data_IF_814957015615
#
_entry.id   IF_814957015615
#
_cell.length_a   1.000
_cell.length_b   1.000
_cell.length_c   1.000
_cell.angle_alpha   90.00
_cell.angle_beta   90.00
_cell.angle_gamma   90.00
#
_symmetry.space_group_name_H-M   'P 1'
#
loop_
_entity.id
_entity.type
_entity.pdbx_description
1 polymer ?
#
# COMPACT_ATOMS: atom_id res chain seq x y z
N UNK A 1 -7.19 -29.53 14.94
CA UNK A 1 -6.35 -27.99 15.65
C UNK A 1 -5.95 -27.62 14.21
N UNK A 2 -6.48 -26.02 14.23
CA UNK A 2 -6.16 -25.13 12.88
C UNK A 2 -4.59 -25.27 13.08
N UNK A 3 -4.13 -25.82 11.84
CA UNK A 3 -2.46 -25.44 11.50
C UNK A 3 -2.54 -23.78 11.16
N UNK A 4 -1.41 -23.20 11.48
CA UNK A 4 -1.05 -21.76 11.42
C UNK A 4 -0.18 -21.64 10.15
N UNK A 5 -0.19 -20.79 8.84
CA UNK A 5 0.83 -20.81 8.60
C UNK A 5 1.59 -19.11 8.66
N UNK A 6 2.72 -19.20 9.51
CA UNK A 6 3.98 -17.64 9.20
C UNK A 6 3.95 -17.55 7.97
N UNK A 7 3.31 -16.28 7.52
CA UNK A 7 3.47 -15.96 6.22
C UNK A 7 4.66 -14.23 6.44
N UNK A 8 5.17 -14.23 5.85
CA UNK A 8 5.70 -12.42 5.37
C UNK A 8 5.23 -11.57 4.26
N UNK A 9 4.45 -10.64 4.70
CA UNK A 9 3.92 -9.63 3.68
C UNK A 9 4.81 -8.72 3.08
N UNK A 10 5.75 -8.68 2.03
CA UNK A 10 6.88 -7.90 1.74
C UNK A 10 5.77 -6.36 0.46
N UNK A 11 5.49 -5.13 0.74
CA UNK A 11 5.80 -4.13 -0.27
C UNK A 11 7.08 -2.68 -0.25
N UNK A 12 7.58 -3.67 -1.47
CA UNK A 12 8.49 -2.64 -1.42
C UNK A 12 8.62 -1.19 -2.18
N UNK A 13 8.27 0.22 -1.80
CA UNK A 13 7.90 1.11 -2.19
C UNK A 13 9.76 1.85 -2.81
N UNK A 14 9.38 2.76 -2.98
CA UNK A 14 10.73 3.04 -3.53
C UNK A 14 12.01 4.06 -2.96
N UNK A 15 11.25 4.26 -1.78
CA UNK A 15 12.00 4.97 -0.70
C UNK A 15 12.12 3.79 0.25
N UNK A 16 10.95 3.15 0.73
CA UNK A 16 10.91 2.47 1.82
C UNK A 16 10.96 0.92 1.60
N UNK A 17 10.79 -0.31 2.27
CA UNK A 17 10.51 -1.46 2.16
C UNK A 17 9.45 -1.79 3.29
N UNK A 18 8.12 -2.17 3.34
CA UNK A 18 7.14 -2.36 4.34
C UNK A 18 7.18 -4.15 4.64
N UNK A 19 7.73 -4.17 6.06
CA UNK A 19 7.54 -6.06 5.64
C UNK A 19 6.43 -6.34 6.95
N UNK A 20 5.42 -7.17 6.76
CA UNK A 20 4.56 -7.57 7.67
C UNK A 20 4.51 -8.78 7.71
N UNK A 21 4.89 -9.46 8.90
CA UNK A 21 4.54 -11.04 9.33
C UNK A 21 3.32 -10.84 10.36
N UNK A 22 2.23 -12.08 9.59
CA UNK A 22 0.98 -12.50 9.98
C UNK A 22 0.93 -13.71 10.14
N UNK A 23 0.15 -14.35 11.18
CA UNK A 23 -0.25 -15.67 10.82
C UNK A 23 -1.42 -15.81 10.31
N UNK A 24 -1.89 -16.60 9.58
CA UNK A 24 -2.97 -17.41 9.01
C UNK A 24 -3.48 -18.43 9.25
N UNK A 25 -4.69 -19.25 8.55
CA UNK A 25 -4.93 -20.47 8.63
C UNK A 25 -4.29 -21.06 7.30
N UNK A 26 -3.86 -22.25 8.13
CA UNK A 26 -3.68 -23.51 6.52
C UNK A 26 -4.72 -23.86 5.70
N UNK A 27 -4.06 -23.32 4.01
CA UNK A 27 -5.21 -23.10 3.01
C UNK A 27 -5.29 -21.78 2.99
N UNK A 28 -4.38 -20.77 3.33
CA UNK A 28 -5.27 -19.23 3.72
C UNK A 28 -4.63 -18.57 2.07
N UNK A 29 -5.11 -18.14 1.56
CA UNK A 29 -4.89 -17.71 -0.07
C UNK A 29 -3.59 -16.34 0.32
N UNK A 30 -3.13 -16.20 -1.39
CA UNK A 30 -2.49 -14.76 -1.11
C UNK A 30 -3.29 -13.40 -0.91
N UNK A 31 -4.84 -13.66 -1.22
CA UNK A 31 -5.42 -12.31 -1.15
C UNK A 31 -5.65 -12.03 0.27
N UNK A 32 -5.55 -13.51 1.23
CA UNK A 32 -6.44 -13.04 2.32
C UNK A 32 -5.46 -12.78 3.58
N UNK A 33 -3.86 -12.61 2.74
CA UNK A 33 -2.50 -12.72 3.26
C UNK A 33 -2.20 -10.93 3.26
N UNK A 34 -2.70 -10.60 2.13
CA UNK A 34 -3.23 -9.00 1.94
C UNK A 34 -3.83 -8.39 2.54
N UNK A 35 -5.37 -8.88 2.82
CA UNK A 35 -6.25 -8.19 3.38
C UNK A 35 -6.13 -8.21 4.89
N UNK A 36 -5.48 -9.29 5.30
CA UNK A 36 -5.02 -9.58 6.91
C UNK A 36 -3.96 -8.73 7.54
N UNK A 37 -2.93 -8.31 5.93
CA UNK A 37 -1.79 -7.95 6.50
C UNK A 37 -1.93 -5.87 6.48
N UNK A 38 -3.53 -5.70 6.64
CA UNK A 38 -4.08 -4.18 6.31
C UNK A 38 -3.12 -3.07 5.58
N UNK A 39 -1.79 -3.63 4.52
CA UNK A 39 -1.45 -2.90 3.46
C UNK A 39 -2.09 -2.47 2.28
N UNK A 40 -3.35 -2.96 1.83
CA UNK A 40 -4.42 -2.71 1.06
C UNK A 40 -5.15 -1.30 1.95
N UNK A 41 -5.35 -1.32 2.94
CA UNK A 41 -5.96 -0.12 3.73
C UNK A 41 -4.90 1.07 4.06
N UNK A 42 -3.41 0.32 4.28
CA UNK A 42 -2.36 1.62 4.48
C UNK A 42 -1.94 2.68 3.46
N UNK A 43 -2.45 1.45 1.81
CA UNK A 43 -2.00 1.48 0.90
C UNK A 43 -2.69 1.92 -0.46
N UNK A 44 -3.45 2.96 -0.35
CA UNK A 44 -4.95 2.75 -1.66
C UNK A 44 -4.05 2.65 -3.05
N UNK A 45 -2.61 2.43 -3.17
CA UNK A 45 -1.85 2.50 -4.37
C UNK A 45 -2.01 1.46 -4.80
N UNK A 46 -2.47 0.29 -3.90
CA UNK A 46 -2.15 -1.31 -3.95
C UNK A 46 -3.66 -1.79 -4.72
N UNK A 47 -3.79 -2.47 -5.46
CA UNK A 47 -5.03 -2.63 -6.27
C UNK A 47 -4.84 -4.12 -6.47
N UNK A 48 -4.89 -5.04 -5.89
CA UNK A 48 -5.48 -6.50 -6.31
C UNK A 48 -5.45 -6.54 -7.73
N UNK A 49 -6.41 -5.88 -8.79
CA UNK A 49 -6.56 -6.23 -9.68
C UNK A 49 -5.53 -5.92 -10.66
N UNK A 50 -4.59 -5.28 -10.33
CA UNK A 50 -3.85 -4.29 -11.40
C UNK A 50 -2.11 -4.58 -10.88
N UNK A 51 -2.04 -5.00 -9.65
CA UNK A 51 -0.61 -5.39 -9.15
C UNK A 51 -0.91 -7.09 -9.57
N UNK A 52 0.95 -6.90 -9.57
CA UNK A 52 1.10 -8.46 -9.79
C UNK A 52 1.97 -8.69 -8.39
N UNK A 53 1.15 -9.78 -7.85
CA UNK A 53 1.95 -10.69 -6.41
C UNK A 53 2.89 -11.81 -6.70
N UNK A 54 4.08 -11.28 -6.27
CA UNK A 54 4.40 -12.90 -6.04
C UNK A 54 4.59 -13.58 -4.37
N UNK A 55 4.89 -14.92 -4.72
CA UNK A 55 5.99 -16.12 -3.28
C UNK A 55 7.08 -16.23 -4.37
N UNK A 56 7.79 -15.83 -3.28
CA UNK A 56 9.41 -16.07 -2.90
C UNK A 56 9.58 -15.60 -4.85
N UNK A 57 10.06 -14.33 -5.09
CA UNK A 57 10.33 -13.71 -6.80
C UNK A 57 9.75 -14.91 -7.62
N UNK A 58 8.40 -15.66 -7.61
CA UNK A 58 7.27 -15.92 -8.12
C UNK A 58 6.03 -15.65 -8.25
N UNK A 59 6.00 -15.07 -9.33
CA UNK A 59 4.50 -14.12 -10.43
C UNK A 59 3.48 -15.45 -9.36
N UNK A 60 2.63 -15.04 -8.89
CA UNK A 60 1.28 -15.95 -8.47
C UNK A 60 0.11 -14.90 -8.40
N UNK A 61 -1.08 -15.93 -8.05
CA UNK A 61 -2.39 -15.20 -8.38
C UNK A 61 -2.76 -14.94 -7.08
N UNK A 62 -3.90 -13.99 -6.36
CA UNK A 62 -4.57 -13.83 -5.44
C UNK A 62 -5.24 -14.86 -4.38
N UNK A 63 -5.13 -15.92 -5.84
CA UNK A 63 -5.82 -17.20 -5.40
C UNK A 63 -4.86 -18.42 -4.83
N UNK A 64 -3.69 -18.11 -5.48
CA UNK A 64 -2.91 -19.06 -4.56
C UNK A 64 -2.47 -19.46 -2.77
N UNK A 65 -2.81 -20.79 -2.78
CA UNK A 65 -2.54 -20.90 -1.46
C UNK A 65 -1.05 -20.52 -0.89
N UNK A 66 -0.77 -20.44 -0.28
CA UNK A 66 0.11 -19.68 1.07
C UNK A 66 0.92 -21.29 1.65
N UNK A 67 1.49 -21.24 2.01
CA UNK A 67 2.73 -22.10 2.87
C UNK A 67 3.30 -21.71 3.87
N UNK A 68 3.19 -22.43 4.74
CA UNK A 68 4.22 -22.31 6.43
C UNK A 68 5.76 -21.45 5.15
N UNK A 69 6.32 -20.58 6.10
CA UNK A 69 6.91 -19.26 5.70
C UNK A 69 7.62 -18.70 4.49
N UNK A 70 6.03 -18.60 3.82
CA UNK A 70 6.02 -18.05 2.21
C UNK A 70 6.27 -16.49 2.35
N UNK A 71 7.15 -15.74 1.68
CA UNK A 71 6.85 -14.57 1.79
C UNK A 71 6.27 -13.86 0.15
N UNK A 72 4.95 -13.47 0.64
CA UNK A 72 4.61 -12.74 -0.61
C UNK A 72 5.19 -11.13 -0.67
N UNK A 73 4.98 -10.60 -2.41
CA UNK A 73 6.22 -9.49 -2.70
C UNK A 73 5.00 -9.00 -3.49
N UNK A 74 4.51 -7.40 -3.16
CA UNK A 74 3.37 -6.58 -3.56
C UNK A 74 4.76 -6.00 -5.15
N UNK A 75 4.12 -5.88 -6.08
CA UNK A 75 5.06 -5.27 -6.95
C UNK A 75 4.06 -4.19 -7.30
N UNK A 76 4.85 -2.82 -7.63
CA UNK A 76 4.10 -2.17 -8.44
C UNK A 76 3.49 -2.15 -9.52
N UNK A 77 2.61 -1.22 -10.15
CA UNK A 77 2.28 -1.13 -11.15
C UNK A 77 2.83 -0.16 -12.11
N UNK A 78 2.97 -0.52 -13.03
CA UNK A 78 3.64 0.54 -14.01
C UNK A 78 2.23 1.98 -14.07
N UNK A 79 2.59 2.66 -13.66
CA UNK A 79 1.85 4.43 -13.56
C UNK A 79 1.69 4.72 -14.49
N UNK A 80 0.58 4.41 -15.58
CA UNK A 80 -0.28 5.13 -16.44
C UNK A 80 -1.52 5.06 -16.71
N UNK A 81 -2.01 5.87 -15.25
CA UNK A 81 -3.02 7.16 -15.74
C UNK A 81 -3.71 8.20 -14.65
N UNK A 82 -3.32 9.47 -15.43
CA UNK A 82 -3.17 10.69 -15.32
C UNK A 82 -3.97 11.32 -14.99
N UNK A 83 -5.36 10.81 -14.25
CA UNK A 83 -6.57 11.07 -13.76
C UNK A 83 -7.02 11.32 -12.65
N UNK A 84 -6.27 10.15 -11.43
CA UNK A 84 -6.74 10.51 -10.14
C UNK A 84 -5.97 11.65 -9.48
N UNK A 85 -4.79 12.01 -9.48
CA UNK A 85 -4.20 13.23 -9.00
C UNK A 85 -4.40 14.57 -9.27
N UNK A 86 -5.59 14.98 -10.16
CA UNK A 86 -6.46 15.85 -10.42
C UNK A 86 -7.35 16.11 -9.25
N UNK A 87 -8.09 15.10 -8.67
CA UNK A 87 -9.22 15.25 -7.66
C UNK A 87 -8.61 15.44 -6.13
N UNK A 88 -7.54 14.99 -6.14
CA UNK A 88 -7.14 15.25 -4.09
C UNK A 88 -6.16 16.57 -4.24
N UNK A 89 -5.92 16.95 -5.13
CA UNK A 89 -5.63 18.70 -5.10
C UNK A 89 -6.41 19.66 -4.82
N UNK A 90 -8.02 19.36 -5.46
CA UNK A 90 -8.85 20.54 -4.54
C UNK A 90 -9.35 20.72 -3.37
N UNK A 91 -8.98 19.27 -2.93
CA UNK A 91 -9.65 19.46 -1.42
C UNK A 91 -8.77 19.73 -0.14
N UNK A 92 -7.25 20.49 -0.65
CA UNK A 92 -6.71 20.79 0.46
C UNK A 92 -6.03 22.22 0.87
N UNK A 93 -7.45 23.22 -0.22
CA UNK A 93 -7.13 24.42 -0.10
C UNK A 93 -7.74 25.02 1.10
N UNK A 94 -8.17 24.90 1.38
CA UNK A 94 -9.25 25.66 2.30
C UNK A 94 -9.32 25.30 3.69
N UNK A 95 -7.88 25.32 4.41
CA UNK A 95 -8.17 26.00 5.92
C UNK A 95 -7.07 27.54 5.93
N UNK A 96 -8.25 28.13 6.76
CA UNK A 96 -7.90 29.55 6.73
C UNK A 96 -6.74 29.24 7.82
N UNK A 97 -5.61 30.11 8.04
CA UNK A 97 -5.32 31.10 9.39
C UNK A 97 -5.33 32.32 8.89
N UNK A 98 -5.88 33.36 9.48
CA UNK A 98 -6.42 34.30 9.76
C UNK A 98 -4.52 34.52 10.86
N UNK A 99 -4.00 36.14 10.41
CA UNK A 99 -3.30 36.64 11.48
C UNK A 99 -2.51 37.86 10.77
N UNK A 100 -3.20 38.53 10.66
CA UNK A 100 -2.74 39.81 11.85
C UNK A 100 -1.03 40.06 11.15
N UNK A 101 -0.64 41.21 10.48
CA UNK A 101 -0.12 42.51 10.64
C UNK A 101 1.57 42.68 11.26
N UNK A 102 2.23 42.99 10.35
CA UNK A 102 2.32 44.83 10.53
C UNK A 102 3.77 45.59 9.53
N UNK A 103 3.17 46.25 8.77
CA UNK A 103 4.05 47.34 8.45
C UNK A 103 5.23 47.29 7.23
N UNK A 104 5.61 48.29 6.49
CA UNK A 104 6.54 49.06 6.05
C UNK A 104 7.63 48.79 4.74
N UNK A 105 7.08 49.40 4.41
CA UNK A 105 8.08 50.99 3.49
C UNK A 105 7.56 51.01 1.62
N UNK A 106 6.36 52.03 1.47
CA UNK A 106 6.12 52.50 0.35
C UNK A 106 7.13 53.99 -0.43
N UNK A 107 8.40 53.78 -0.76
CA UNK A 107 8.53 54.83 -2.06
C UNK A 107 9.43 56.30 -1.43
N UNK A 108 10.48 56.30 -2.56
CA UNK A 108 11.48 57.55 -2.15
C UNK A 108 12.29 57.48 -3.56
#
# INVERSE_FOLDING_TARGET
MAEMLNIEVCYALADKQEIVRLRLPEGATLGQALETSGLLAKYPDIDLKKNKFGIYAKLSKTDALLRDHDRVEIYRPLIADPKEVRKQRAAEGKVMKKGAGDSDASEG
#
